data_IF_380901341333
#
_entry.id   IF_380901341333
#
_cell.length_a   1.000
_cell.length_b   1.000
_cell.length_c   1.000
_cell.angle_alpha   90.00
_cell.angle_beta   90.00
_cell.angle_gamma   90.00
#
_symmetry.space_group_name_H-M   'P 1'
#
loop_
_entity.id
_entity.type
_entity.pdbx_description
1 polymer ?
#
# COMPACT_ATOMS: atom_id res chain seq x y z
N UNK A 1 -9.91 -19.39 4.16
CA UNK A 1 -8.99 -18.80 4.62
C UNK A 1 -8.41 -19.46 5.91
N UNK A 2 -7.11 -19.72 6.05
CA UNK A 2 -6.62 -20.03 7.56
C UNK A 2 -6.73 -18.99 8.54
N UNK A 3 -7.20 -18.95 9.96
CA UNK A 3 -7.36 -18.43 10.86
C UNK A 3 -6.29 -17.92 11.10
N UNK A 4 -6.01 -16.46 10.99
CA UNK A 4 -4.81 -15.72 11.28
C UNK A 4 -3.78 -15.59 9.89
N UNK A 5 -3.94 -16.37 8.30
CA UNK A 5 -3.10 -16.14 7.63
C UNK A 5 -4.06 -15.16 6.24
N UNK A 6 -3.25 -14.11 5.87
CA UNK A 6 -3.39 -12.95 5.42
C UNK A 6 -2.04 -12.73 4.95
N UNK A 7 -2.01 -13.33 3.90
CA UNK A 7 -0.42 -12.76 2.96
C UNK A 7 -1.51 -11.91 1.63
N UNK A 8 -1.42 -11.31 1.43
CA UNK A 8 -2.19 -10.18 0.76
C UNK A 8 -0.90 -9.23 -0.04
N UNK A 9 -0.63 -9.45 -1.27
CA UNK A 9 0.78 -8.34 -1.85
C UNK A 9 -0.44 -7.14 -1.79
N UNK A 10 0.39 -6.13 -1.98
CA UNK A 10 -0.37 -4.22 -1.46
C UNK A 10 0.86 -3.62 -2.66
N UNK A 11 0.11 -2.70 -3.75
CA UNK A 11 0.84 -1.65 -4.09
C UNK A 11 0.67 -0.32 -3.82
N UNK A 12 1.63 0.30 -3.82
CA UNK A 12 1.51 1.49 -3.28
C UNK A 12 2.36 2.89 -4.26
N UNK A 13 2.50 4.05 -4.15
CA UNK A 13 3.15 5.08 -4.22
C UNK A 13 3.84 5.99 -3.89
N UNK A 14 5.31 6.12 -4.32
CA UNK A 14 6.39 6.76 -3.85
C UNK A 14 6.87 7.79 -3.97
N UNK A 15 7.34 9.23 -3.21
CA UNK A 15 7.75 10.62 -3.55
C UNK A 15 8.97 10.36 -3.15
N UNK A 16 10.07 10.97 -4.16
CA UNK A 16 11.30 10.87 -3.26
C UNK A 16 11.68 11.63 -2.10
N UNK A 17 12.45 10.82 -1.10
CA UNK A 17 12.77 11.64 -0.03
C UNK A 17 13.01 13.77 -0.25
N UNK A 18 12.73 13.96 0.48
CA UNK A 18 12.66 15.55 0.33
C UNK A 18 11.69 16.25 -0.41
N UNK A 19 10.62 15.50 -1.12
CA UNK A 19 9.96 15.98 -1.56
C UNK A 19 8.77 17.02 -0.82
N UNK A 20 9.19 18.35 -1.46
CA UNK A 20 7.95 19.35 -0.78
C UNK A 20 6.62 18.94 -0.09
N UNK A 21 6.08 19.38 0.91
CA UNK A 21 4.79 18.93 2.19
C UNK A 21 3.47 19.13 0.81
N UNK A 22 3.67 20.75 0.56
CA UNK A 22 2.37 20.95 -0.23
C UNK A 22 2.29 19.89 -2.13
N UNK A 23 3.59 19.74 -2.66
CA UNK A 23 3.52 18.51 -3.53
C UNK A 23 3.07 17.72 -2.90
N UNK A 24 3.66 17.16 -2.20
CA UNK A 24 2.85 15.34 -1.72
C UNK A 24 1.57 15.51 -1.96
N UNK A 25 1.06 16.25 -0.62
CA UNK A 25 -0.64 16.96 -0.45
C UNK A 25 -1.31 17.03 -2.00
N UNK A 26 -0.92 17.83 -2.74
CA UNK A 26 -1.24 17.54 -4.37
C UNK A 26 -0.81 16.33 -4.93
N UNK A 27 -0.31 15.89 -5.27
CA UNK A 27 0.01 14.37 -5.60
C UNK A 27 -0.77 13.40 -5.11
N UNK A 28 -1.44 13.42 -3.78
CA UNK A 28 -1.95 12.44 -2.95
C UNK A 28 -2.92 12.68 -3.50
N UNK A 29 -3.83 13.81 -3.75
CA UNK A 29 -5.02 14.26 -3.68
C UNK A 29 -5.54 13.75 -5.56
N UNK A 30 -4.40 14.05 -6.24
CA UNK A 30 -4.90 13.77 -7.64
C UNK A 30 -4.53 12.19 -7.85
N UNK A 31 -4.27 11.38 -7.07
CA UNK A 31 -4.18 9.80 -7.14
C UNK A 31 -5.43 9.57 -6.34
N UNK A 32 -5.90 10.32 -5.33
CA UNK A 32 -7.33 9.93 -4.42
C UNK A 32 -8.22 9.88 -5.59
N UNK A 33 -8.27 11.20 -6.21
CA UNK A 33 -9.07 11.30 -7.08
C UNK A 33 -9.07 10.16 -8.47
N UNK A 34 -8.02 9.82 -8.92
CA UNK A 34 -7.66 9.19 -10.14
C UNK A 34 -8.59 7.65 -9.94
N UNK A 35 -7.64 7.48 -8.40
CA UNK A 35 -8.17 5.91 -7.76
C UNK A 35 -10.04 5.52 -7.91
N UNK A 36 -10.56 7.14 -7.65
CA UNK A 36 -12.08 6.86 -7.07
C UNK A 36 -12.89 6.93 -8.33
N UNK A 37 -12.23 7.10 -9.27
CA UNK A 37 -12.88 6.34 -11.02
C UNK A 37 -13.41 4.86 -11.30
N UNK A 38 -14.53 5.15 -11.76
CA UNK A 38 -15.20 3.62 -12.21
C UNK A 38 -14.35 2.95 -12.96
N UNK A 39 -13.80 3.77 -14.30
CA UNK A 39 -12.91 3.21 -14.79
C UNK A 39 -11.67 2.58 -14.70
N UNK A 40 -11.10 3.14 -13.56
CA UNK A 40 -9.75 2.83 -12.73
C UNK A 40 -10.54 1.45 -11.70
N UNK A 41 -11.09 1.45 -11.14
CA UNK A 41 -11.82 1.05 -10.09
C UNK A 41 -12.22 -0.78 -10.56
N UNK A 42 -13.09 -0.78 -12.09
CA UNK A 42 -13.00 -1.76 -13.16
C UNK A 42 -11.83 -2.08 -13.30
N UNK A 43 -10.73 -1.47 -13.83
CA UNK A 43 -9.49 -2.19 -14.16
C UNK A 43 -8.67 -2.70 -13.30
N UNK A 44 -8.41 -2.04 -12.06
CA UNK A 44 -7.85 -2.66 -10.88
C UNK A 44 -8.85 -4.09 -10.24
N UNK A 45 -10.12 -3.92 -10.63
CA UNK A 45 -10.80 -5.67 -10.00
C UNK A 45 -10.53 -6.35 -11.24
N UNK A 46 -10.65 -6.00 -12.53
CA UNK A 46 -10.12 -6.63 -13.18
C UNK A 46 -8.25 -7.34 -13.52
N UNK A 47 -7.93 -6.88 -12.56
CA UNK A 47 -6.20 -7.58 -12.53
C UNK A 47 -6.61 -8.00 -11.29
N UNK A 48 -7.69 -8.45 -10.46
CA UNK A 48 -7.57 -8.96 -9.34
C UNK A 48 -7.42 -8.25 -8.20
N UNK A 49 -6.82 -6.93 -8.45
CA UNK A 49 -6.87 -6.10 -7.04
C UNK A 49 -8.01 -5.66 -6.33
N UNK A 50 -8.03 -4.71 -5.21
CA UNK A 50 -9.01 -4.27 -4.80
C UNK A 50 -7.96 -2.81 -4.34
N UNK A 51 -8.79 -1.44 -5.13
CA UNK A 51 -8.37 -0.94 -5.53
C UNK A 51 -8.95 0.31 -3.46
N UNK A 52 -7.51 0.30 -2.90
CA UNK A 52 -7.76 1.28 -1.05
C UNK A 52 -7.21 2.56 -1.71
N UNK A 53 -8.30 3.53 -1.30
CA UNK A 53 -8.16 4.98 -1.18
C UNK A 53 -7.70 5.31 0.02
N UNK A 54 -6.92 6.01 0.35
CA UNK A 54 -6.63 6.67 1.81
C UNK A 54 -6.16 7.48 1.64
N UNK A 55 -5.81 8.22 3.17
CA UNK A 55 -4.66 9.57 3.12
C UNK A 55 -2.81 8.96 2.88
N UNK A 56 -1.78 9.83 2.87
CA UNK A 56 -0.41 9.23 3.07
C UNK A 56 -0.19 8.87 4.62
N UNK A 57 -1.03 9.42 5.32
CA UNK A 57 -0.98 8.97 6.75
C UNK A 57 -1.66 7.89 7.00
N UNK A 58 -2.10 7.42 6.38
CA UNK A 58 -3.35 6.43 6.45
C UNK A 58 -2.62 4.98 5.45
N UNK A 59 -1.34 4.93 4.77
CA UNK A 59 -0.56 4.81 4.04
C UNK A 59 0.91 4.14 4.74
N UNK A 60 1.11 5.72 5.44
CA UNK A 60 2.30 5.10 6.31
C UNK A 60 2.00 4.37 7.72
N UNK A 61 0.86 4.48 7.94
CA UNK A 61 0.39 3.44 9.25
C UNK A 61 0.42 2.22 8.71
N UNK A 62 -0.02 1.88 7.61
CA UNK A 62 -0.74 0.62 7.03
C UNK A 62 1.09 0.05 6.70
N UNK A 63 1.89 0.65 6.19
CA UNK A 63 3.19 0.31 5.91
C UNK A 63 4.25 -0.44 7.08
N UNK A 64 4.01 0.61 8.13
CA UNK A 64 4.71 0.25 9.41
C UNK A 64 3.77 -0.98 10.11
N UNK A 65 3.08 -1.36 9.92
CA UNK A 65 1.76 -2.81 10.25
C UNK A 65 2.26 -3.91 9.10
N UNK A 66 2.29 -3.65 8.32
CA UNK A 66 2.99 -5.03 7.00
C UNK A 66 4.50 -5.33 7.67
N UNK A 67 5.67 -3.81 7.30
CA UNK A 67 6.88 -3.98 7.87
C UNK A 67 6.89 -5.13 9.41
N UNK A 68 6.25 -4.08 10.27
CA UNK A 68 6.20 -5.49 11.46
C UNK A 68 5.79 -6.72 11.21
N UNK A 69 4.68 -7.18 10.84
CA UNK A 69 4.15 -8.06 10.54
C UNK A 69 4.99 -9.29 9.39
N UNK A 70 6.05 -8.76 8.38
CA UNK A 70 7.04 -9.48 7.80
C UNK A 70 8.19 -9.61 8.25
N UNK A 71 8.44 -8.59 9.68
CA UNK A 71 9.60 -8.69 10.00
C UNK A 71 9.83 -10.11 11.12
N UNK A 72 8.58 -9.84 11.58
CA UNK A 72 7.88 -11.19 12.74
C UNK A 72 8.30 -12.75 11.84
N UNK A 73 7.22 -12.98 10.18
CA UNK A 73 7.67 -13.76 9.21
C UNK A 73 8.78 -14.09 9.07
N UNK A 74 9.50 -13.14 8.72
CA UNK A 74 11.13 -13.51 8.66
C UNK A 74 12.28 -13.97 9.84
N UNK A 75 11.80 -13.99 10.76
CA UNK A 75 12.37 -14.22 12.08
C UNK A 75 12.21 -15.54 12.43
N UNK A 76 10.87 -15.93 11.71
CA UNK A 76 10.29 -17.39 12.64
C UNK A 76 10.20 -18.26 11.65
N UNK A 77 10.67 -17.98 10.17
CA UNK A 77 10.10 -18.84 9.25
C UNK A 77 12.18 -19.51 8.84
N UNK A 78 13.12 -18.47 9.13
CA UNK A 78 14.99 -18.36 9.45
C UNK A 78 14.69 -18.02 7.88
N UNK A 79 13.90 -17.45 7.43
CA UNK A 79 14.33 -16.83 5.70
C UNK A 79 15.90 -16.40 6.09
N UNK A 80 16.85 -16.81 4.62
CA UNK A 80 17.93 -16.31 4.73
C UNK A 80 18.00 -14.39 4.23
N UNK A 81 18.57 -13.53 5.21
CA UNK A 81 18.49 -12.28 4.26
C UNK A 81 19.95 -11.72 3.59
N UNK A 82 19.81 -11.44 2.65
CA UNK A 82 20.71 -11.31 1.61
C UNK A 82 21.07 -9.74 1.84
#
# INVERSE_FOLDING_TARGET
>A
GLPGYEAVGWMGLYAPRGTPGPLRAQLAAAVAKAAATPEFMAKMESLGFQARTGTPAEFDAYLKTEQTKWAKVVKDANVPQE
#
